data_IF_295204603400
#
_entry.id   IF_295204603400
#
_cell.length_a   1.000
_cell.length_b   1.000
_cell.length_c   1.000
_cell.angle_alpha   90.00
_cell.angle_beta   90.00
_cell.angle_gamma   90.00
#
_symmetry.space_group_name_H-M   'P 1'
#
loop_
_entity.id
_entity.type
_entity.pdbx_description
1 polymer ?
#
# COMPACT_ATOMS: atom_id res chain seq x y z
N UNK A 1 13.75 -22.98 10.99
CA UNK A 1 12.43 -22.71 11.63
C UNK A 1 12.49 -22.20 12.31
N UNK A 2 11.90 -20.85 12.53
CA UNK A 2 12.08 -19.76 13.56
C UNK A 2 10.62 -19.96 14.91
N UNK A 3 11.28 -19.75 15.95
CA UNK A 3 10.46 -20.72 17.49
C UNK A 3 9.19 -19.66 17.11
N UNK A 4 9.14 -18.19 17.08
CA UNK A 4 8.56 -17.11 17.35
C UNK A 4 7.33 -17.23 15.94
N UNK A 5 7.70 -17.08 14.82
CA UNK A 5 7.06 -17.00 13.54
C UNK A 5 6.98 -18.12 13.23
N UNK A 6 7.38 -19.49 13.27
CA UNK A 6 7.04 -20.65 12.11
C UNK A 6 7.04 -20.29 11.42
N UNK A 7 8.13 -19.46 10.32
CA UNK A 7 8.65 -19.73 9.38
C UNK A 7 9.80 -20.66 9.09
N UNK A 8 10.01 -21.40 8.03
CA UNK A 8 10.99 -22.00 7.52
C UNK A 8 12.21 -21.02 7.26
N UNK A 9 13.41 -21.07 6.96
CA UNK A 9 14.56 -20.45 6.84
C UNK A 9 14.71 -20.71 4.92
N UNK A 10 14.90 -20.29 3.97
CA UNK A 10 14.78 -20.25 2.98
C UNK A 10 15.93 -19.95 2.15
N UNK A 11 17.11 -20.34 1.66
CA UNK A 11 18.22 -19.36 1.33
C UNK A 11 17.89 -18.22 0.04
N UNK A 12 16.73 -18.82 -0.33
CA UNK A 12 16.79 -17.96 -1.65
C UNK A 12 14.86 -17.68 -1.91
N UNK A 13 14.21 -16.98 -0.68
CA UNK A 13 12.97 -16.88 -0.58
C UNK A 13 12.20 -15.96 -1.90
N UNK A 14 11.32 -16.69 -2.84
CA UNK A 14 10.70 -15.77 -4.14
C UNK A 14 10.01 -15.00 -3.03
N UNK A 15 9.02 -15.41 -2.08
CA UNK A 15 8.39 -14.87 -1.40
C UNK A 15 8.68 -14.21 -0.33
N UNK A 16 8.94 -12.64 -0.50
CA UNK A 16 9.69 -12.09 0.43
C UNK A 16 8.71 -10.73 0.53
N UNK A 17 8.62 -10.14 1.89
CA UNK A 17 7.73 -9.51 2.73
C UNK A 17 7.88 -8.42 1.71
N UNK A 18 7.70 -6.82 1.16
CA UNK A 18 8.05 -5.91 0.87
C UNK A 18 8.49 -5.08 2.28
N UNK A 19 9.88 -4.92 1.96
CA UNK A 19 10.68 -3.84 2.75
C UNK A 19 10.14 -2.52 3.07
N UNK A 20 10.16 -2.05 4.39
CA UNK A 20 9.72 -0.72 4.96
C UNK A 20 10.36 0.27 3.84
N UNK A 21 11.46 0.24 3.19
CA UNK A 21 12.13 1.02 2.30
C UNK A 21 11.30 1.60 1.09
N UNK A 22 11.43 0.12 0.41
CA UNK A 22 10.46 0.16 -0.63
C UNK A 22 8.70 0.65 -0.42
N UNK A 23 7.78 0.40 0.90
CA UNK A 23 6.98 0.91 1.28
C UNK A 23 6.39 2.78 1.50
N UNK A 24 7.70 3.19 2.08
CA UNK A 24 8.38 4.82 1.86
C UNK A 24 8.20 5.34 1.02
N UNK A 25 8.99 4.34 0.32
CA UNK A 25 9.26 5.13 -1.50
C UNK A 25 7.90 5.47 -2.14
N UNK A 26 6.96 3.77 -2.11
CA UNK A 26 5.31 4.12 -2.48
C UNK A 26 4.76 4.89 -1.78
N UNK A 27 4.81 4.97 -0.68
CA UNK A 27 4.23 6.29 0.03
C UNK A 27 4.34 7.49 -0.50
N UNK A 28 5.55 7.71 -0.88
CA UNK A 28 5.95 9.45 -1.57
C UNK A 28 5.51 9.21 -2.86
N UNK A 29 5.28 7.94 -3.60
CA UNK A 29 4.70 8.36 -5.09
C UNK A 29 3.36 8.28 -5.10
N UNK A 30 2.92 8.36 -3.72
CA UNK A 30 1.36 7.83 -3.74
C UNK A 30 0.90 9.35 -3.84
N UNK A 31 1.46 10.22 -2.60
CA UNK A 31 1.46 11.61 -2.35
C UNK A 31 1.35 12.55 -3.47
N UNK A 32 2.48 12.38 -4.60
CA UNK A 32 2.79 12.82 -5.81
C UNK A 32 1.50 12.42 -6.96
N UNK A 33 0.31 11.72 -6.45
CA UNK A 33 -0.48 11.33 -7.35
C UNK A 33 -0.38 10.16 -8.17
N UNK A 34 0.62 9.73 -8.34
CA UNK A 34 1.51 8.54 -9.83
C UNK A 34 0.51 7.59 -9.70
N UNK A 35 -0.08 7.15 -11.00
CA UNK A 35 -0.70 5.69 -11.02
C UNK A 35 -0.06 4.61 -10.59
N UNK A 36 -1.18 3.90 -9.69
CA UNK A 36 -0.98 2.76 -9.19
C UNK A 36 -0.14 1.91 -10.44
N UNK A 37 -0.78 1.44 -11.39
CA UNK A 37 0.30 0.87 -12.51
C UNK A 37 1.44 1.31 -12.87
N UNK A 38 2.04 2.79 -13.07
CA UNK A 38 3.16 3.06 -12.62
C UNK A 38 4.15 2.83 -11.40
N UNK A 39 3.54 2.83 -10.13
CA UNK A 39 4.17 2.54 -9.23
C UNK A 39 4.43 1.20 -8.98
N UNK A 40 4.00 0.32 -9.45
CA UNK A 40 3.95 -1.18 -9.49
C UNK A 40 5.23 -1.32 -10.31
N UNK A 41 5.25 -0.85 -11.85
CA UNK A 41 6.59 -1.07 -12.69
C UNK A 41 7.44 -0.23 -11.67
N UNK A 42 7.58 1.02 -11.76
CA UNK A 42 8.81 1.30 -11.26
C UNK A 42 9.25 0.89 -10.01
N UNK A 43 8.62 0.51 -8.96
CA UNK A 43 9.16 -0.46 -7.60
C UNK A 43 9.35 -1.87 -8.03
N UNK A 44 8.74 -2.77 -8.95
CA UNK A 44 8.80 -3.98 -9.15
C UNK A 44 7.93 -4.76 -8.40
N UNK A 45 6.95 -4.30 -7.53
CA UNK A 45 6.15 -4.99 -6.85
C UNK A 45 4.25 -5.60 -7.58
N UNK A 46 4.37 -6.48 -6.99
CA UNK A 46 2.75 -6.97 -7.65
C UNK A 46 1.56 -5.94 -7.16
N UNK A 47 0.93 -5.95 -8.58
CA UNK A 47 -0.01 -4.97 -8.57
C UNK A 47 -1.17 -5.27 -7.21
N UNK A 48 -1.80 -6.35 -6.92
CA UNK A 48 -2.08 -7.11 -6.21
C UNK A 48 -2.06 -7.01 -4.70
N UNK A 49 -0.31 -6.64 -4.17
CA UNK A 49 -0.05 -6.59 -3.15
C UNK A 49 0.02 -4.89 -2.64
N UNK A 50 0.44 -4.47 -3.92
CA UNK A 50 0.49 -3.00 -3.75
C UNK A 50 -1.48 -2.44 -4.00
N UNK A 51 -2.12 -2.86 -3.76
CA UNK A 51 -3.54 -2.73 -3.97
C UNK A 51 -4.29 -2.44 -2.74
N UNK A 52 -3.74 -4.05 -2.06
CA UNK A 52 -4.18 -4.30 -0.93
C UNK A 52 -2.99 -3.40 0.09
N UNK A 53 -1.78 -2.73 0.15
CA UNK A 53 -1.28 -2.00 0.80
C UNK A 53 -1.78 -0.50 0.99
N UNK A 54 -2.31 -0.01 -0.89
CA UNK A 54 -3.03 1.28 -0.55
C UNK A 54 -4.69 1.08 0.03
N UNK A 55 -5.19 0.26 0.06
CA UNK A 55 -6.51 0.44 0.62
C UNK A 55 -6.48 0.02 1.91
N UNK A 56 -5.50 -0.29 2.81
CA UNK A 56 -4.81 -0.58 4.12
C UNK A 56 -4.26 1.07 4.73
N UNK A 57 -3.69 1.78 3.92
CA UNK A 57 -3.67 3.22 4.22
C UNK A 57 -4.53 4.10 4.43
N UNK A 58 -5.71 4.03 3.17
CA UNK A 58 -6.70 4.51 3.23
C UNK A 58 -8.48 4.03 4.22
N UNK A 59 -8.11 2.88 4.98
CA UNK A 59 -8.60 2.93 5.96
C UNK A 59 -8.33 3.22 6.82
N UNK A 60 -6.78 3.34 7.39
CA UNK A 60 -5.93 3.23 8.08
C UNK A 60 -6.60 5.12 8.53
N UNK A 61 -6.33 6.05 7.38
CA UNK A 61 -6.73 7.22 7.64
C UNK A 61 -8.25 7.85 7.74
N UNK A 62 -8.38 8.08 8.86
CA UNK A 62 -9.48 8.80 9.43
C UNK A 62 -10.26 9.94 8.30
N UNK A 63 -10.63 9.52 7.63
CA UNK A 63 -11.81 10.41 6.35
C UNK A 63 -12.75 11.01 6.99
N UNK A 64 -12.09 12.35 8.09
CA UNK A 64 -13.21 13.34 8.20
C UNK A 64 -13.19 14.37 7.19
N UNK A 65 -13.67 14.21 5.97
CA UNK A 65 -14.27 15.28 5.60
C UNK A 65 -15.69 15.42 5.37
N UNK A 66 -15.81 16.65 5.88
CA UNK A 66 -17.01 17.20 6.34
C UNK A 66 -17.91 18.07 4.93
N UNK A 67 -18.48 16.84 3.96
CA UNK A 67 -19.04 17.62 2.92
C UNK A 67 -20.73 18.14 3.15
N UNK A 68 -20.46 19.57 3.62
CA UNK A 68 -21.66 20.29 3.59
C UNK A 68 -22.67 20.43 2.62
N UNK A 69 -23.53 18.75 2.28
CA UNK A 69 -24.32 18.92 1.19
C UNK A 69 -25.24 20.28 1.05
N UNK A 70 -24.89 20.97 0.05
CA UNK A 70 -25.60 22.35 -1.06
C UNK A 70 -27.14 21.73 -0.71
N UNK A 71 -28.29 22.29 -0.23
CA UNK A 71 -29.39 21.90 -0.36
C UNK A 71 -29.67 22.32 -2.19
N UNK A 72 -30.30 21.17 -2.81
CA UNK A 72 -30.66 21.64 -3.91
C UNK A 72 -32.07 22.16 -3.99
N UNK A 73 -31.92 23.38 -4.51
CA UNK A 73 -32.82 23.98 -5.14
C UNK A 73 -33.93 23.44 -5.87
N UNK A 74 -35.38 23.30 -5.24
CA UNK A 74 -36.94 22.90 -5.88
C UNK A 74 -37.38 24.32 -6.32
#
# INVERSE_FOLDING_TARGET
MCKDCRRQFVENPTNQPVSDEKKSLINRLLMEKIPLAGIARAVCVSERWLQSHVNEIYESAETEVAVTVKKKAV
#
